data_IF_776706074658
#
_entry.id   IF_776706074658
#
_cell.length_a   1.000
_cell.length_b   1.000
_cell.length_c   1.000
_cell.angle_alpha   90.00
_cell.angle_beta   90.00
_cell.angle_gamma   90.00
#
_symmetry.space_group_name_H-M   'P 1'
#
loop_
_entity.id
_entity.type
_entity.pdbx_description
1 polymer ?
#
# COMPACT_ATOMS: atom_id res chain seq x y z
N UNK A 1 20.40 -12.43 32.54
CA UNK A 1 19.79 -12.11 31.07
C UNK A 1 19.62 -10.82 30.84
N UNK A 2 20.93 -10.96 30.30
CA UNK A 2 20.78 -8.81 29.38
C UNK A 2 19.78 -8.39 28.72
N UNK A 3 19.05 -7.82 29.91
CA UNK A 3 17.72 -6.61 29.25
C UNK A 3 18.04 -5.72 28.04
N UNK A 4 18.92 -5.13 27.94
CA UNK A 4 19.12 -4.10 27.23
C UNK A 4 18.69 -4.49 25.09
N UNK A 5 19.61 -5.84 24.99
CA UNK A 5 19.19 -6.27 23.74
C UNK A 5 17.88 -6.51 23.46
N UNK A 6 17.35 -7.27 24.32
CA UNK A 6 15.72 -7.53 24.40
C UNK A 6 15.14 -6.35 24.22
N UNK A 7 15.27 -5.11 24.63
CA UNK A 7 14.66 -3.89 24.64
C UNK A 7 14.68 -3.64 23.52
N UNK A 8 15.75 -3.59 22.82
CA UNK A 8 16.20 -2.50 21.23
C UNK A 8 15.48 -3.65 20.63
N UNK A 9 15.26 -5.02 20.63
CA UNK A 9 14.83 -5.68 19.63
C UNK A 9 13.25 -5.25 19.69
N UNK A 10 12.64 -5.41 20.48
CA UNK A 10 11.12 -5.39 20.72
C UNK A 10 10.76 -3.43 20.23
N UNK A 11 11.88 -2.48 20.64
CA UNK A 11 11.68 -0.95 20.48
C UNK A 11 11.59 -0.48 18.69
N UNK A 12 12.74 -1.96 18.16
CA UNK A 12 13.01 -1.63 16.65
C UNK A 12 11.71 -1.86 16.18
N UNK A 13 11.33 -3.11 16.11
CA UNK A 13 10.50 -4.37 15.88
C UNK A 13 8.72 -3.27 16.11
N UNK A 14 8.46 -2.62 17.24
CA UNK A 14 7.10 -1.73 17.51
C UNK A 14 7.33 -0.02 16.98
N UNK A 15 8.50 0.27 16.83
CA UNK A 15 8.65 1.50 15.49
C UNK A 15 8.47 0.92 14.41
N UNK A 16 9.06 -0.48 13.91
CA UNK A 16 8.64 -0.97 11.80
C UNK A 16 7.19 -0.92 11.93
N UNK A 17 6.69 -1.30 12.85
CA UNK A 17 4.79 -1.74 12.94
C UNK A 17 4.46 -0.36 13.11
N UNK A 18 4.66 0.85 13.93
CA UNK A 18 3.88 1.89 13.90
C UNK A 18 4.07 2.52 12.68
N UNK A 19 5.38 2.36 11.66
CA UNK A 19 4.83 2.94 10.36
C UNK A 19 4.82 2.87 9.62
N UNK A 20 3.46 1.61 9.91
CA UNK A 20 2.73 0.98 9.21
C UNK A 20 1.31 1.83 9.41
N UNK A 21 1.27 1.98 10.90
CA UNK A 21 -0.35 2.36 11.50
C UNK A 21 -0.15 3.51 11.78
N UNK A 22 0.44 4.56 11.48
CA UNK A 22 0.29 6.25 11.12
C UNK A 22 -0.89 6.50 11.80
N UNK A 23 -1.37 6.62 13.07
CA UNK A 23 -2.32 7.58 13.54
C UNK A 23 -2.42 8.97 12.96
N UNK A 24 -1.31 9.53 12.58
CA UNK A 24 -1.43 10.80 12.00
C UNK A 24 -1.25 11.18 10.54
N UNK A 25 -1.43 10.16 10.05
CA UNK A 25 -1.46 10.38 8.80
C UNK A 25 -2.74 11.47 7.97
N UNK A 26 -2.01 12.50 6.91
CA UNK A 26 -2.93 13.34 6.81
C UNK A 26 -4.30 12.71 6.04
N UNK A 27 -5.00 13.37 6.01
CA UNK A 27 -6.90 13.01 6.18
C UNK A 27 -6.36 12.85 4.41
N UNK A 28 -7.63 11.94 3.97
CA UNK A 28 -7.84 11.37 2.54
C UNK A 28 -8.83 12.56 2.08
N UNK A 29 -7.92 13.37 0.93
CA UNK A 29 -8.40 14.31 0.06
C UNK A 29 -9.13 14.23 -1.24
N UNK A 30 -10.16 14.24 -1.24
CA UNK A 30 -10.97 14.39 -2.89
C UNK A 30 -11.88 12.83 -2.22
N UNK A 31 -12.55 12.85 -3.82
CA UNK A 31 -13.49 11.29 -3.63
C UNK A 31 -12.74 10.20 -4.28
N UNK A 32 -13.41 9.38 -3.29
CA UNK A 32 -12.77 7.92 -3.43
C UNK A 32 -12.87 6.90 -5.18
N UNK A 33 -12.34 7.08 -5.67
CA UNK A 33 -13.14 6.84 -6.62
C UNK A 33 -12.38 5.01 -7.61
N UNK A 34 -11.29 4.80 -6.94
CA UNK A 34 -10.86 3.31 -7.33
C UNK A 34 -10.22 2.65 -6.21
N UNK A 35 -10.61 1.56 -5.19
CA UNK A 35 -10.09 0.71 -4.25
C UNK A 35 -9.59 -0.37 -4.78
N UNK A 36 -7.40 -0.52 -4.68
CA UNK A 36 -7.27 -1.69 -5.07
C UNK A 36 -6.61 -2.84 -3.98
N UNK A 37 -7.08 -3.90 -3.56
CA UNK A 37 -6.58 -4.44 -2.45
C UNK A 37 -4.92 -4.58 -3.31
N UNK A 38 -3.83 -4.80 -2.63
CA UNK A 38 -2.62 -4.88 -2.49
C UNK A 38 -1.82 -6.84 -2.69
N UNK A 39 -2.37 -7.59 -3.58
CA UNK A 39 -1.91 -8.88 -3.42
C UNK A 39 -0.69 -9.17 -2.39
N UNK A 40 -0.83 -10.90 -1.79
CA UNK A 40 -0.50 -11.54 -0.78
C UNK A 40 0.98 -11.37 -1.71
N UNK A 41 1.12 -11.29 -2.68
CA UNK A 41 2.93 -11.63 -3.36
C UNK A 41 3.17 -10.55 -2.89
N UNK A 42 3.14 -9.35 -3.82
CA UNK A 42 3.33 -7.63 -3.23
C UNK A 42 3.67 -7.32 -2.06
N UNK A 43 2.74 -8.09 -1.01
CA UNK A 43 2.65 -7.20 0.36
C UNK A 43 4.24 -8.33 0.74
N UNK A 44 4.30 -9.50 0.27
CA UNK A 44 5.74 -10.36 0.59
C UNK A 44 6.39 -9.58 0.27
N UNK A 45 6.71 -9.39 -0.84
CA UNK A 45 7.76 -8.43 -1.57
C UNK A 45 8.25 -7.30 -0.65
N UNK A 46 7.27 -6.57 -0.80
CA UNK A 46 7.27 -4.98 0.07
C UNK A 46 7.81 -5.24 2.07
N UNK A 47 7.59 -6.75 2.14
CA UNK A 47 8.15 -6.60 3.54
C UNK A 47 9.15 -7.86 3.71
N UNK A 48 9.76 -8.68 2.65
CA UNK A 48 10.80 -9.75 3.01
C UNK A 48 12.29 -8.85 3.18
N UNK A 49 12.94 -7.93 2.94
CA UNK A 49 13.83 -7.33 3.01
C UNK A 49 14.12 -6.56 4.76
N UNK A 50 12.96 -5.73 5.07
CA UNK A 50 13.28 -5.34 6.12
C UNK A 50 12.80 -6.56 7.05
N UNK A 51 12.35 -7.78 7.01
CA UNK A 51 11.93 -9.38 7.41
C UNK A 51 13.55 -9.83 7.88
N UNK A 52 13.98 -10.05 6.72
CA UNK A 52 14.99 -10.52 6.59
C UNK A 52 16.33 -10.16 7.28
N UNK A 53 16.31 -8.77 6.69
CA UNK A 53 17.41 -7.67 7.97
C UNK A 53 16.88 -7.10 9.39
N UNK A 54 15.83 -7.61 9.98
CA UNK A 54 15.74 -7.48 11.35
C UNK A 54 15.48 -8.69 11.90
N UNK A 55 15.49 -9.99 11.77
CA UNK A 55 15.89 -11.37 11.86
C UNK A 55 17.12 -11.35 12.04
N UNK A 56 18.29 -11.12 10.98
CA UNK A 56 19.00 -11.25 11.18
C UNK A 56 19.74 -10.17 12.37
N UNK A 57 19.21 -8.85 12.22
CA UNK A 57 20.12 -8.53 13.87
C UNK A 57 19.33 -8.93 15.28
N UNK A 58 18.26 -9.32 14.96
CA UNK A 58 17.71 -10.38 16.58
C UNK A 58 18.54 -11.39 16.46
N UNK A 59 19.19 -11.98 15.53
CA UNK A 59 19.87 -13.56 15.74
C UNK A 59 20.86 -12.85 16.11
N UNK A 60 21.32 -11.70 15.68
CA UNK A 60 23.30 -11.85 16.01
C UNK A 60 23.06 -11.20 17.14
N UNK A 61 22.02 -10.07 18.25
CA UNK A 61 21.47 -10.13 19.38
C UNK A 61 21.67 -11.04 19.90
N UNK A 62 21.08 -11.89 19.71
CA UNK A 62 20.75 -13.39 20.52
C UNK A 62 22.00 -13.61 20.76
N UNK A 63 22.43 -13.90 19.46
CA UNK A 63 24.39 -14.84 19.95
C UNK A 63 25.11 -14.17 20.63
N UNK A 64 25.56 -12.97 20.53
CA UNK A 64 26.58 -12.26 20.77
C UNK A 64 25.87 -11.43 22.13
N UNK A 65 25.14 -10.70 22.18
CA UNK A 65 24.89 -9.64 23.42
C UNK A 65 23.78 -10.83 24.15
N UNK A 66 23.42 -12.25 24.57
CA UNK A 66 22.80 -12.92 25.46
C UNK A 66 21.24 -13.21 25.39
N UNK A 67 20.74 -12.13 24.68
CA UNK A 67 19.27 -12.34 24.49
C UNK A 67 18.63 -13.61 24.82
N UNK A 68 17.36 -13.77 25.01
CA UNK A 68 16.78 -14.68 25.13
C UNK A 68 16.43 -15.38 23.62
N UNK A 69 16.70 -16.22 23.33
CA UNK A 69 16.10 -17.48 21.98
C UNK A 69 14.78 -16.90 21.22
N UNK A 70 13.95 -16.79 22.26
CA UNK A 70 12.40 -16.38 22.00
C UNK A 70 12.14 -14.91 21.17
N UNK A 71 13.69 -14.10 21.50
CA UNK A 71 13.45 -12.69 20.96
C UNK A 71 13.48 -13.09 19.27
N UNK A 72 14.34 -13.72 18.93
CA UNK A 72 14.41 -13.49 17.74
C UNK A 72 12.46 -14.24 17.01
N UNK A 73 12.01 -14.45 17.32
CA UNK A 73 10.70 -14.79 17.15
C UNK A 73 9.71 -13.32 16.66
N UNK A 74 9.58 -12.50 17.76
CA UNK A 74 9.16 -11.68 17.63
C UNK A 74 8.95 -10.86 16.20
N UNK A 75 10.45 -10.02 15.63
CA UNK A 75 10.63 -9.47 14.66
C UNK A 75 10.01 -10.59 13.35
N UNK A 76 9.80 -11.96 14.09
CA UNK A 76 9.54 -12.78 12.36
C UNK A 76 7.98 -12.91 12.74
N UNK A 77 7.40 -12.85 13.97
CA UNK A 77 5.86 -12.83 14.42
C UNK A 77 5.40 -11.42 13.39
N UNK A 78 5.61 -10.58 13.62
CA UNK A 78 5.57 -9.00 13.48
C UNK A 78 5.62 -8.75 11.91
N UNK A 79 6.40 -9.26 11.04
CA UNK A 79 6.40 -9.48 9.70
C UNK A 79 5.27 -10.42 9.54
N UNK A 80 5.06 -11.64 9.64
CA UNK A 80 4.21 -11.93 9.34
C UNK A 80 2.82 -11.91 9.75
N UNK A 81 2.87 -11.06 10.53
CA UNK A 81 1.48 -10.24 10.93
C UNK A 81 1.51 -9.03 9.89
N UNK A 82 2.10 -7.94 9.57
CA UNK A 82 2.01 -7.04 8.60
C UNK A 82 1.77 -7.55 6.91
N UNK A 83 2.11 -9.13 6.55
CA UNK A 83 1.88 -9.51 5.71
C UNK A 83 0.49 -9.89 5.55
N UNK A 84 0.29 -10.54 6.50
CA UNK A 84 -1.23 -10.82 6.70
C UNK A 84 -2.13 -9.90 6.53
N UNK A 85 -1.78 -9.13 7.16
CA UNK A 85 -2.90 -7.75 7.34
C UNK A 85 -3.74 -6.72 5.55
N UNK A 86 -4.46 -7.02 5.39
CA UNK A 86 -5.11 -6.63 3.79
C UNK A 86 -4.78 -5.09 3.90
N UNK A 87 -4.04 -4.42 3.02
CA UNK A 87 -3.63 -3.27 3.06
C UNK A 87 -3.76 -2.95 0.99
N UNK A 88 -4.56 -2.08 0.81
CA UNK A 88 -4.40 -1.26 -0.23
C UNK A 88 -4.76 -0.38 -0.69
N UNK A 89 -4.50 0.50 -1.90
CA UNK A 89 -4.35 1.47 -2.64
C UNK A 89 -5.74 2.16 -2.53
N UNK A 90 -5.65 3.06 -2.18
CA UNK A 90 -7.04 4.34 -2.16
C UNK A 90 -6.45 5.21 -3.08
N UNK A 91 -7.15 5.10 -4.76
CA UNK A 91 -7.07 6.51 -5.52
C UNK A 91 -8.31 7.49 -5.27
N UNK A 92 -7.90 8.88 -5.39
CA UNK A 92 -8.70 9.58 -5.04
C UNK A 92 -8.63 10.87 -6.06
N UNK A 93 -9.70 11.75 -6.72
CA UNK A 93 -9.57 12.86 -7.16
C UNK A 93 -8.25 13.57 -7.25
N UNK A 94 -7.77 13.53 -6.07
CA UNK A 94 -7.11 14.80 -5.62
C UNK A 94 -5.68 13.89 -5.38
N UNK A 95 -5.43 12.65 -5.34
CA UNK A 95 -3.94 11.92 -4.99
C UNK A 95 -4.20 10.43 -4.71
N UNK A 96 -2.65 9.74 -4.12
CA UNK A 96 -3.09 8.29 -4.12
C UNK A 96 -2.68 7.91 -2.41
N UNK A 97 -3.25 7.45 -1.64
CA UNK A 97 -2.61 6.49 -0.46
C UNK A 97 -2.73 4.63 -0.51
N UNK A 98 -1.70 4.52 0.14
CA UNK A 98 -1.45 3.12 0.55
C UNK A 98 -1.77 2.37 1.91
N UNK A 99 -2.88 2.05 2.19
CA UNK A 99 -3.20 1.56 3.26
C UNK A 99 -4.10 2.73 4.14
N UNK A 100 -3.32 2.67 5.68
CA UNK A 100 -3.15 3.88 6.37
C UNK A 100 -1.92 4.97 6.49
N UNK A 101 -1.05 4.87 5.09
CA UNK A 101 -0.01 5.49 4.81
C UNK A 101 -0.56 7.01 4.87
N UNK A 102 0.57 7.88 4.38
CA UNK A 102 0.55 9.18 3.82
C UNK A 102 -0.25 9.18 2.72
N UNK A 103 -0.78 10.36 2.33
CA UNK A 103 -1.78 10.64 1.10
C UNK A 103 -0.81 11.33 0.23
N UNK A 104 -0.60 11.12 -0.92
CA UNK A 104 0.34 11.87 -1.75
C UNK A 104 -0.68 12.69 -3.06
N UNK A 105 -0.78 13.74 -3.39
CA UNK A 105 -1.41 14.40 -4.19
C UNK A 105 -0.70 14.40 -5.50
N UNK A 106 -1.12 14.10 -6.69
CA UNK A 106 -1.10 13.40 -8.13
C UNK A 106 -0.08 14.52 -8.65
N UNK A 107 -0.22 16.00 -8.46
CA UNK A 107 0.85 16.91 -8.55
C UNK A 107 1.93 17.16 -7.63
N UNK A 108 2.04 15.71 -6.84
CA UNK A 108 3.60 15.52 -6.93
C UNK A 108 4.25 14.47 -7.08
N UNK A 109 3.58 14.26 -8.26
CA UNK A 109 3.94 13.35 -9.23
C UNK A 109 4.34 13.15 -10.89
N UNK A 110 5.69 13.37 -11.31
CA UNK A 110 5.92 13.43 -12.59
C UNK A 110 5.25 12.19 -14.14
N UNK A 111 5.32 11.51 -13.51
CA UNK A 111 4.68 10.20 -14.27
C UNK A 111 4.81 8.67 -13.73
N UNK A 112 4.74 7.90 -13.95
CA UNK A 112 4.36 6.32 -13.30
C UNK A 112 5.82 5.42 -14.59
N UNK A 113 6.67 4.74 -13.85
CA UNK A 113 7.63 3.78 -14.71
C UNK A 113 7.47 2.53 -14.17
N UNK A 114 6.63 1.21 -15.06
CA UNK A 114 6.97 0.06 -14.49
C UNK A 114 8.02 -0.87 -14.92
N UNK A 115 8.04 -1.51 -13.39
CA UNK A 115 9.27 -2.41 -13.51
C UNK A 115 9.37 -4.03 -12.93
N UNK A 116 10.02 -4.65 -12.70
CA UNK A 116 9.91 -5.62 -12.39
C UNK A 116 8.60 -6.05 -10.92
N UNK A 117 7.79 -6.35 -10.80
CA UNK A 117 7.22 -6.71 -9.83
C UNK A 117 6.35 -5.04 -9.23
N UNK A 118 6.32 -4.56 -10.03
CA UNK A 118 5.72 -3.10 -9.50
C UNK A 118 5.67 -1.74 -10.80
N UNK A 119 5.69 -1.06 -10.11
CA UNK A 119 6.35 0.49 -10.73
C UNK A 119 6.34 1.48 -9.61
N UNK A 120 6.90 2.46 -10.13
CA UNK A 120 7.76 4.00 -9.15
C UNK A 120 6.91 5.11 -9.60
N UNK A 121 6.05 5.57 -8.88
CA UNK A 121 5.59 7.04 -10.01
C UNK A 121 6.98 7.98 -9.05
N UNK A 122 7.17 8.53 -9.88
CA UNK A 122 8.46 9.32 -10.35
C UNK A 122 8.00 10.68 -9.53
N UNK A 123 8.92 11.27 -8.52
CA UNK A 123 9.07 12.77 -7.98
C UNK A 123 8.79 13.56 -8.84
N UNK A 124 7.96 14.42 -8.72
CA UNK A 124 8.19 15.77 -9.29
C UNK A 124 8.97 16.61 -8.55
N UNK A 125 9.76 17.65 -9.19
CA UNK A 125 10.44 18.87 -8.87
C UNK A 125 11.07 18.53 -7.02
N UNK A 126 11.84 17.42 -7.29
CA UNK A 126 12.73 17.11 -6.17
C UNK A 126 12.23 16.28 -5.31
N UNK A 127 10.93 15.94 -5.35
CA UNK A 127 10.33 15.20 -4.16
C UNK A 127 10.41 13.68 -4.53
N UNK A 128 10.68 12.94 -3.38
CA UNK A 128 10.49 11.52 -3.09
C UNK A 128 9.16 10.91 -4.14
N UNK A 129 9.83 9.68 -5.04
CA UNK A 129 8.55 8.91 -5.98
C UNK A 129 7.88 8.33 -4.74
N UNK A 130 6.84 7.55 -4.94
CA UNK A 130 6.36 6.49 -4.31
C UNK A 130 6.50 5.00 -5.20
N UNK A 131 7.03 4.36 -4.41
CA UNK A 131 7.07 2.47 -5.11
C UNK A 131 4.93 2.61 -4.67
N UNK A 132 4.81 1.16 -5.99
CA UNK A 132 3.65 1.01 -6.25
C UNK A 132 3.97 -0.96 -6.47
N UNK A 133 3.22 -1.70 -5.48
CA UNK A 133 3.54 -2.90 -5.33
C UNK A 133 2.52 -3.45 -6.46
N UNK A 134 3.31 -4.67 -7.10
CA UNK A 134 1.87 -5.15 -8.03
C UNK A 134 2.24 -7.04 -8.01
N UNK A 135 1.49 -7.43 -8.09
CA UNK A 135 0.84 -8.83 -8.15
C UNK A 135 1.59 -9.59 -9.58
N UNK A 136 1.78 -8.43 -10.60
CA UNK A 136 1.99 -9.24 -11.82
C UNK A 136 1.11 -9.80 -12.43
N UNK A 137 -0.36 -9.45 -12.39
CA UNK A 137 -1.51 -10.01 -12.90
C UNK A 137 -2.11 -8.94 -14.42
N UNK A 138 -2.59 -9.38 -15.29
CA UNK A 138 -3.17 -8.29 -16.23
C UNK A 138 -3.80 -7.09 -16.20
N UNK A 139 -4.80 -7.01 -15.11
CA UNK A 139 -5.58 -5.82 -14.43
C UNK A 139 -4.15 -4.69 -14.07
N UNK A 140 -2.97 -5.25 -13.77
CA UNK A 140 -2.04 -4.45 -12.99
C UNK A 140 -1.71 -3.19 -13.92
N UNK A 141 -1.40 -3.55 -15.52
CA UNK A 141 -1.78 -2.42 -16.53
C UNK A 141 -2.53 -1.78 -16.56
N UNK A 142 -3.61 -2.36 -16.10
CA UNK A 142 -4.84 -1.08 -16.26
C UNK A 142 -4.54 -0.19 -15.33
N UNK A 143 -4.55 -0.77 -13.73
CA UNK A 143 -4.03 -0.06 -12.97
C UNK A 143 -3.24 1.38 -13.02
N UNK A 144 -2.08 0.93 -13.68
CA UNK A 144 -0.88 2.21 -14.04
C UNK A 144 -1.73 2.86 -14.57
N UNK A 145 -2.47 2.69 -15.85
CA UNK A 145 -2.96 3.30 -17.24
C UNK A 145 -3.54 4.26 -15.87
N UNK A 146 -4.61 4.20 -15.06
CA UNK A 146 -5.34 4.98 -14.43
C UNK A 146 -4.73 5.55 -13.54
N UNK A 147 -4.12 5.44 -12.92
CA UNK A 147 -2.74 6.24 -12.38
C UNK A 147 -1.99 7.64 -13.07
N UNK A 148 -1.43 7.27 -14.11
CA UNK A 148 -0.63 7.69 -15.56
C UNK A 148 -2.11 9.20 -16.17
N UNK A 149 -3.26 7.88 -16.14
CA UNK A 149 -4.05 9.35 -16.45
C UNK A 149 -4.64 10.60 -15.30
N UNK A 150 -4.96 10.24 -14.44
CA UNK A 150 -4.83 10.88 -13.05
C UNK A 150 -3.87 11.88 -12.78
N UNK A 151 -2.72 11.29 -12.77
CA UNK A 151 -1.20 12.26 -12.71
C UNK A 151 -1.45 13.21 -14.30
N UNK A 152 -1.50 12.88 -15.36
CA UNK A 152 -1.55 13.78 -16.54
C UNK A 152 -2.92 15.22 -16.60
N UNK A 153 -3.61 14.26 -15.73
CA UNK A 153 -4.96 15.15 -15.80
C UNK A 153 -5.14 16.53 -14.60
N UNK A 154 -4.29 15.50 -13.41
CA UNK A 154 -3.91 16.76 -12.36
C UNK A 154 -3.07 18.19 -12.86
N UNK A 155 -1.96 17.83 -13.88
CA UNK A 155 -1.46 19.07 -14.46
C UNK A 155 -1.88 19.96 -15.23
N UNK A 156 -3.46 19.47 -15.73
CA UNK A 156 -4.53 19.81 -16.72
C UNK A 156 -5.53 20.94 -16.08
N UNK A 157 -5.31 20.93 -14.75
CA UNK A 157 -6.52 20.93 -13.70
C UNK A 157 -7.68 20.68 -14.12
N UNK A 158 -7.66 19.50 -14.34
CA UNK A 158 -8.68 18.45 -14.58
C UNK A 158 -8.97 17.74 -13.59
N UNK A 159 -10.53 17.52 -13.42
CA UNK A 159 -11.06 16.73 -12.39
C UNK A 159 -10.66 14.55 -12.91
N UNK A 160 -9.60 14.35 -12.14
CA UNK A 160 -9.40 12.96 -12.46
C UNK A 160 -10.56 12.07 -12.49
N UNK A 161 -11.31 12.43 -11.52
CA UNK A 161 -12.52 11.35 -11.76
C UNK A 161 -13.38 11.62 -13.00
N UNK A 162 -13.68 12.57 -13.75
CA UNK A 162 -14.10 12.37 -15.10
C UNK A 162 -13.76 11.25 -16.05
N UNK A 163 -12.41 11.39 -16.01
CA UNK A 163 -11.14 10.77 -17.16
C UNK A 163 -11.21 9.29 -17.15
N UNK A 164 -11.99 8.40 -16.16
CA UNK A 164 -11.64 6.93 -15.84
C UNK A 164 -13.47 6.49 -16.46
N UNK A 165 -12.95 5.74 -17.92
CA UNK A 165 -13.98 4.73 -18.65
C UNK A 165 -14.37 3.50 -17.47
N UNK A 166 -13.74 3.18 -16.48
CA UNK A 166 -14.27 2.01 -15.80
C UNK A 166 -15.05 2.95 -14.54
N UNK A 167 -15.63 3.53 -13.92
CA UNK A 167 -16.21 3.33 -13.16
C UNK A 167 -17.20 2.13 -13.29
N UNK A 168 -17.47 1.22 -12.77
CA UNK A 168 -18.29 0.10 -13.00
C UNK A 168 -19.99 0.80 -12.74
N UNK A 169 -20.35 0.53 -14.34
CA UNK A 169 -21.43 1.16 -14.42
C UNK A 169 -22.39 0.36 -13.55
N UNK A 170 -22.98 1.53 -12.64
CA UNK A 170 -23.71 0.99 -11.91
C UNK A 170 -25.42 0.74 -12.32
N UNK A 171 -25.02 -0.83 -12.47
CA UNK A 171 -26.10 -1.45 -12.69
C UNK A 171 -27.19 -1.17 -11.98
N UNK A 172 -28.32 -1.11 -13.22
CA UNK A 172 -29.77 -0.15 -12.74
C UNK A 172 -30.43 -1.43 -11.43
N UNK A 173 -30.43 -1.29 -10.40
CA UNK A 173 -30.98 -2.09 -9.55
C UNK A 173 -32.14 -3.31 -10.40
N UNK A 174 -32.41 -3.89 -10.51
CA UNK A 174 -33.07 -5.09 -11.03
C UNK A 174 -34.56 -4.65 -10.73
N UNK A 175 -35.03 -3.84 -12.13
CA UNK A 175 -36.58 -3.36 -11.62
C UNK A 175 -37.39 -4.50 -11.87
N UNK A 176 -37.53 -5.87 -10.73
CA UNK A 176 -37.95 -6.74 -10.87
C UNK A 176 -39.39 -6.77 -10.48
N UNK A 177 -40.01 -5.52 -11.16
CA UNK A 177 -41.29 -4.79 -11.07
C UNK A 177 -42.39 -5.10 -11.85
N UNK A 178 -43.19 -6.55 -12.45
CA UNK A 178 -44.03 -6.29 -13.65
C UNK A 178 -43.68 -7.71 -14.69
N UNK A 179 -43.46 -8.77 -13.87
CA UNK A 179 -44.27 -10.05 -14.21
C UNK A 179 -45.39 -10.77 -13.58
N UNK A 180 -46.96 -9.77 -14.06
CA UNK A 180 -48.07 -10.68 -13.54
C UNK A 180 -48.21 -11.56 -14.91
N UNK A 181 -48.13 -12.50 -14.14
CA UNK A 181 -48.91 -13.80 -15.18
C UNK A 181 -50.23 -13.62 -15.29
N UNK A 182 -50.70 -13.09 -16.73
CA UNK A 182 -52.72 -13.20 -16.31
C UNK A 182 -52.90 -14.76 -16.37
N UNK A 183 -54.27 -14.99 -15.71
CA UNK A 183 -54.83 -16.16 -15.49
C UNK A 183 -55.59 -16.79 -16.78
#
# INVERSE_FOLDING_TARGET
MNIIPTTIILLATLVHIARYFRPFANTLEGEPFLVRPVPLIARLRMHIVPAVVGTAVALLLARFAQAPDWTVAVPFAAYALLVAMPISYTLTSEGVRLGRGSFRRWTEFAGAIRYRGGAKLQGANGRRGMRIWLGGGRGDDEFLLVMRLAIRDAYKGGDAARVIPFAPEKRPADDTSGYQIPA
#
